data_IF_112646518454
#
_entry.id   IF_112646518454
#
_cell.length_a   1.000
_cell.length_b   1.000
_cell.length_c   1.000
_cell.angle_alpha   90.00
_cell.angle_beta   90.00
_cell.angle_gamma   90.00
#
_symmetry.space_group_name_H-M   'P 1'
#
loop_
_entity.id
_entity.type
_entity.pdbx_description
1 polymer ?
#
# COMPACT_ATOMS: atom_id res chain seq x y z
N UNK A 1 9.25 5.24 -18.60
CA UNK A 1 8.49 4.46 -17.50
C UNK A 1 7.25 5.44 -18.13
N UNK A 2 6.24 4.90 -17.88
CA UNK A 2 4.82 5.26 -18.56
C UNK A 2 4.20 5.91 -17.54
N UNK A 3 3.64 7.04 -17.70
CA UNK A 3 3.03 7.67 -16.55
C UNK A 3 1.89 7.52 -15.61
N UNK A 4 1.34 6.34 -16.00
CA UNK A 4 0.48 5.37 -15.50
C UNK A 4 1.16 4.57 -14.21
N UNK A 5 2.70 4.59 -14.56
CA UNK A 5 3.25 3.42 -13.57
C UNK A 5 3.43 4.10 -12.31
N UNK A 6 4.32 5.88 -12.95
CA UNK A 6 4.20 7.10 -11.72
C UNK A 6 3.36 6.65 -11.03
N UNK A 7 1.68 6.86 -11.02
CA UNK A 7 1.09 7.08 -10.46
C UNK A 7 0.70 5.81 -9.98
N UNK A 8 0.40 4.31 -10.19
CA UNK A 8 0.46 2.86 -9.43
C UNK A 8 1.60 2.92 -8.24
N UNK A 9 3.08 3.07 -8.21
CA UNK A 9 4.13 3.89 -7.40
C UNK A 9 3.97 4.60 -6.35
N UNK A 10 3.25 5.92 -6.79
CA UNK A 10 2.80 6.68 -5.83
C UNK A 10 1.71 6.34 -5.24
N UNK A 11 0.68 6.08 -5.62
CA UNK A 11 -0.49 5.39 -4.51
C UNK A 11 -0.41 4.36 -3.83
N UNK A 12 0.76 3.76 -4.56
CA UNK A 12 1.18 1.96 -3.59
C UNK A 12 1.80 2.60 -2.22
N UNK A 13 3.25 3.64 -2.75
CA UNK A 13 4.15 3.83 -1.50
C UNK A 13 2.81 4.93 -0.52
N UNK A 14 1.96 6.09 -0.92
CA UNK A 14 1.02 6.59 0.11
C UNK A 14 0.49 5.44 1.14
N UNK A 15 -0.33 4.88 0.18
CA UNK A 15 -0.99 3.53 0.97
C UNK A 15 -0.41 2.83 1.75
N UNK A 16 0.57 1.92 1.80
CA UNK A 16 1.11 1.93 2.75
C UNK A 16 1.50 2.55 3.78
N UNK A 17 1.99 4.20 3.84
CA UNK A 17 2.26 4.68 4.71
C UNK A 17 1.40 5.44 5.56
N UNK A 18 -0.02 5.05 4.54
CA UNK A 18 -1.12 6.30 5.25
C UNK A 18 -1.56 4.76 6.80
N UNK A 19 -1.25 3.22 5.84
CA UNK A 19 -1.83 1.88 6.42
C UNK A 19 -1.12 2.20 7.45
N UNK A 20 0.67 2.48 7.87
CA UNK A 20 1.67 1.95 8.96
C UNK A 20 1.13 3.63 9.96
N UNK A 21 0.62 4.62 9.47
CA UNK A 21 0.26 5.87 10.47
C UNK A 21 -1.00 5.45 11.17
N UNK A 22 -2.00 4.53 10.25
CA UNK A 22 -3.37 4.34 10.83
C UNK A 22 -3.06 3.03 12.29
N UNK A 23 -2.29 2.43 11.67
CA UNK A 23 -2.34 0.81 12.26
C UNK A 23 -1.09 0.87 13.56
N UNK A 24 -0.07 1.74 13.28
CA UNK A 24 1.21 1.58 14.29
C UNK A 24 0.91 3.00 15.44
N UNK A 25 0.72 4.35 14.58
CA UNK A 25 0.33 5.99 14.82
C UNK A 25 -0.23 5.31 16.32
N UNK A 26 0.12 5.79 17.58
CA UNK A 26 -0.23 6.26 18.82
C UNK A 26 -1.24 7.21 18.42
N UNK A 27 -1.52 7.94 17.58
CA UNK A 27 -1.77 9.13 17.43
C UNK A 27 -3.58 8.97 18.05
N UNK A 28 -3.95 10.24 18.63
CA UNK A 28 -5.51 9.88 19.27
C UNK A 28 -6.93 9.53 18.06
N UNK A 29 -5.99 9.95 16.95
CA UNK A 29 -7.22 9.32 16.13
C UNK A 29 -7.13 8.25 15.64
N UNK A 30 -5.60 7.41 15.88
CA UNK A 30 -6.03 6.14 15.46
C UNK A 30 -7.06 5.25 16.26
N UNK A 31 -7.13 5.43 17.49
CA UNK A 31 -8.45 4.92 18.46
C UNK A 31 -9.89 4.89 18.08
N UNK A 32 -9.92 6.28 17.45
CA UNK A 32 -11.07 6.45 16.88
C UNK A 32 -11.93 5.40 16.39
N UNK A 33 -13.45 4.50 16.67
CA UNK A 33 -14.07 3.90 15.56
C UNK A 33 -14.67 4.68 14.68
N UNK A 34 -14.79 4.72 13.42
CA UNK A 34 -14.92 5.04 12.12
C UNK A 34 -16.78 4.41 12.24
N UNK A 35 -17.57 5.39 12.45
CA UNK A 35 -19.14 4.69 12.35
C UNK A 35 -19.05 5.54 11.24
N UNK A 36 -19.73 4.65 9.84
CA UNK A 36 -19.99 4.96 8.55
C UNK A 36 -21.45 4.21 8.57
N UNK A 37 -22.07 4.92 8.76
CA UNK A 37 -23.94 4.66 8.75
C UNK A 37 -24.22 3.56 10.08
N UNK A 38 -24.18 2.03 9.78
CA UNK A 38 -23.98 0.97 10.59
C UNK A 38 -22.97 -0.14 11.06
N UNK A 39 -21.78 0.71 10.10
CA UNK A 39 -20.72 -0.02 10.12
C UNK A 39 -19.63 0.51 10.90
N UNK A 40 -19.20 -0.12 12.03
CA UNK A 40 -18.23 0.09 13.12
C UNK A 40 -17.16 -0.31 12.33
N UNK A 41 -15.66 0.70 12.27
CA UNK A 41 -14.89 -0.24 11.02
C UNK A 41 -13.44 0.61 12.72
N UNK A 42 -12.91 -0.59 12.91
CA UNK A 42 -11.81 0.17 14.20
C UNK A 42 -10.02 0.45 13.00
N UNK A 43 -9.89 1.73 13.66
CA UNK A 43 -8.65 2.15 12.44
C UNK A 43 -7.47 1.42 12.48
N UNK A 44 -7.04 0.20 13.56
CA UNK A 44 -6.17 -0.62 12.74
C UNK A 44 -6.92 -1.67 11.55
N UNK A 45 -7.57 -1.91 11.88
CA UNK A 45 -8.21 -2.37 10.82
C UNK A 45 -8.34 -2.29 9.30
N UNK A 46 -9.13 -0.98 9.17
CA UNK A 46 -8.61 0.09 8.40
C UNK A 46 -7.45 0.59 7.76
N UNK A 47 -6.15 0.93 8.50
CA UNK A 47 -4.63 0.54 8.54
C UNK A 47 -4.12 -0.80 7.91
N UNK A 48 -4.41 -1.78 8.67
CA UNK A 48 -4.01 -3.20 8.45
C UNK A 48 -4.89 -2.92 6.56
N UNK A 49 -5.90 -2.23 6.10
CA UNK A 49 -6.43 -2.79 4.86
C UNK A 49 -5.51 -2.10 3.48
N UNK A 50 -5.31 -0.72 4.34
CA UNK A 50 -5.08 0.59 3.46
C UNK A 50 -3.21 -0.41 3.22
N UNK A 51 -2.44 -0.79 4.38
CA UNK A 51 -1.10 -1.14 4.66
C UNK A 51 -1.06 -2.26 3.47
N UNK A 52 -2.01 -3.22 3.75
CA UNK A 52 -2.31 -4.54 2.61
C UNK A 52 -2.40 -3.79 1.37
N UNK A 53 -3.39 -3.11 0.77
CA UNK A 53 -3.49 -2.23 -0.76
C UNK A 53 -2.30 -2.19 -1.54
N UNK A 54 -1.61 -0.94 -0.48
CA UNK A 54 -0.20 -0.70 -0.67
C UNK A 54 0.82 -1.68 -1.26
N UNK A 55 1.36 -2.78 -0.35
CA UNK A 55 2.02 -3.82 -0.95
C UNK A 55 1.29 -4.36 -2.24
N UNK A 56 0.21 -4.93 -2.28
CA UNK A 56 -0.08 -5.85 -3.26
C UNK A 56 -0.09 -4.52 -4.71
N UNK A 57 -0.50 -3.45 -4.59
CA UNK A 57 -0.07 -2.46 -6.00
C UNK A 57 1.39 -2.19 -6.42
N UNK A 58 1.98 -2.26 -5.27
CA UNK A 58 4.02 -2.35 -5.09
C UNK A 58 4.47 -3.59 -5.80
N UNK A 59 3.74 -4.57 -5.26
CA UNK A 59 4.03 -6.13 -6.14
C UNK A 59 3.57 -6.34 -7.55
N UNK A 60 2.27 -5.81 -7.97
CA UNK A 60 1.89 -6.01 -9.33
C UNK A 60 3.09 -4.68 -10.45
N UNK A 61 3.65 -3.77 -9.45
CA UNK A 61 4.66 -3.28 -10.30
C UNK A 61 6.04 -3.83 -9.91
N UNK A 62 6.15 -4.25 -9.43
CA UNK A 62 7.62 -4.96 -9.04
C UNK A 62 7.85 -6.32 -9.81
N UNK A 63 6.56 -7.31 -9.66
CA UNK A 63 6.89 -8.87 -10.24
C UNK A 63 7.00 -8.68 -11.96
N UNK A 64 6.35 -7.82 -13.29
CA UNK A 64 6.76 -7.44 -14.35
C UNK A 64 7.52 -6.96 -14.62
N UNK A 65 8.09 -5.88 -13.45
CA UNK A 65 9.32 -4.99 -13.64
C UNK A 65 11.10 -6.15 -13.35
N UNK A 66 10.65 -7.04 -12.49
CA UNK A 66 11.77 -7.76 -11.99
C UNK A 66 12.20 -8.91 -12.29
N UNK A 67 10.90 -9.71 -13.40
CA UNK A 67 10.96 -11.06 -13.96
C UNK A 67 11.50 -11.12 -14.97
N UNK A 68 11.96 -9.87 -16.15
CA UNK A 68 12.43 -9.72 -17.16
C UNK A 68 14.14 -9.78 -16.81
N UNK A 69 14.71 -9.18 -15.71
CA UNK A 69 15.84 -8.79 -15.10
C UNK A 69 16.37 -10.01 -14.20
N UNK A 70 15.45 -10.99 -13.46
CA UNK A 70 15.90 -12.47 -13.27
C UNK A 70 16.18 -13.19 -14.19
N UNK A 71 15.50 -13.31 -15.23
CA UNK A 71 15.73 -14.10 -16.45
C UNK A 71 17.11 -14.04 -17.36
N UNK A 72 17.49 -12.70 -17.20
CA UNK A 72 18.69 -12.22 -17.41
C UNK A 72 20.06 -12.04 -16.36
N UNK A 73 20.26 -12.49 -15.90
CA UNK A 73 21.72 -12.27 -15.03
C UNK A 73 22.43 -12.25 -16.14
N UNK A 74 23.30 -11.14 -17.03
CA UNK A 74 24.43 -11.22 -17.73
C UNK A 74 24.25 -11.46 -19.20
N UNK A 75 23.63 -10.38 -19.73
CA UNK A 75 24.10 -10.05 -21.01
C UNK A 75 24.50 -8.44 -21.31
N UNK A 76 25.68 -8.15 -20.26
CA UNK A 76 26.61 -7.38 -20.65
C UNK A 76 28.20 -7.73 -20.18
#
# INVERSE_FOLDING_TARGET
MSFVNILFIGAGIISVILGVLLFFGKTPLARKTFHIGNFEMNNELLGFLFFLLGIILLLFYLIPTLGPRLSSPGLS
#
